data_IF_310618253321
#
_entry.id   IF_310618253321
#
_cell.length_a   1.000
_cell.length_b   1.000
_cell.length_c   1.000
_cell.angle_alpha   90.00
_cell.angle_beta   90.00
_cell.angle_gamma   90.00
#
_symmetry.space_group_name_H-M   'P 1'
#
loop_
_entity.id
_entity.type
_entity.pdbx_description
1 polymer ?
#
# COMPACT_ATOMS: atom_id res chain seq x y z
N UNK A 1 9.12 -27.55 57.29
CA UNK A 1 8.24 -27.52 56.21
C UNK A 1 8.29 -26.00 56.30
N UNK A 2 9.08 -26.00 54.89
CA UNK A 2 9.04 -24.33 54.35
C UNK A 2 8.52 -23.67 53.67
N UNK A 3 8.31 -22.19 54.31
CA UNK A 3 7.40 -21.12 53.21
C UNK A 3 7.79 -21.18 52.06
N UNK A 4 7.41 -21.18 50.90
CA UNK A 4 7.69 -20.36 50.38
C UNK A 4 6.56 -19.75 49.33
N UNK A 5 6.62 -18.58 49.77
CA UNK A 5 5.88 -17.22 48.95
C UNK A 5 6.21 -16.95 47.75
N UNK A 6 5.43 -17.15 47.03
CA UNK A 6 5.01 -16.97 45.49
C UNK A 6 5.22 -15.35 44.97
N UNK A 7 7.07 -15.12 44.75
CA UNK A 7 6.98 -13.70 44.49
C UNK A 7 6.72 -13.77 43.34
N UNK A 8 5.86 -12.87 42.17
CA UNK A 8 5.29 -12.53 41.00
C UNK A 8 7.22 -11.94 40.05
N UNK A 9 7.22 -13.04 39.58
CA UNK A 9 8.62 -12.26 38.42
C UNK A 9 8.30 -10.86 37.90
N UNK A 10 8.74 -9.90 38.04
CA UNK A 10 8.97 -7.97 37.41
C UNK A 10 9.38 -8.76 36.10
N UNK A 11 8.90 -9.39 35.12
CA UNK A 11 9.00 -9.09 33.47
C UNK A 11 9.47 -7.85 33.63
N UNK A 12 10.50 -7.09 33.52
CA UNK A 12 11.21 -5.73 33.00
C UNK A 12 10.89 -6.57 31.46
N UNK A 13 10.25 -5.72 30.84
CA UNK A 13 10.26 -6.49 29.16
C UNK A 13 11.72 -5.36 28.92
N UNK A 14 12.51 -5.21 28.35
CA UNK A 14 13.67 -4.69 28.11
C UNK A 14 13.19 -3.91 26.38
N UNK A 15 12.38 -2.88 26.00
CA UNK A 15 12.62 -2.61 25.14
C UNK A 15 13.88 -2.73 24.23
N UNK A 16 14.14 -3.43 23.16
CA UNK A 16 15.17 -3.69 22.28
C UNK A 16 15.31 -2.05 21.78
N UNK A 17 16.09 -1.81 21.50
CA UNK A 17 17.37 -0.22 21.27
C UNK A 17 16.44 0.11 19.76
N UNK A 18 15.82 -0.43 19.07
CA UNK A 18 15.19 -0.45 18.01
C UNK A 18 13.66 0.22 17.86
N UNK A 19 12.99 -0.62 19.03
CA UNK A 19 11.44 -0.25 19.02
C UNK A 19 11.60 1.26 20.07
N UNK A 20 12.93 1.54 20.71
CA UNK A 20 12.87 2.69 21.12
C UNK A 20 13.50 4.03 19.87
N UNK A 21 13.79 3.86 18.94
CA UNK A 21 14.52 4.17 18.07
C UNK A 21 12.87 4.57 17.02
N UNK A 22 12.03 3.72 16.63
CA UNK A 22 10.90 3.95 16.31
C UNK A 22 10.00 4.77 17.10
N UNK A 23 9.95 4.43 18.46
CA UNK A 23 9.04 5.61 19.35
C UNK A 23 9.75 7.28 19.31
N UNK A 24 10.89 6.94 19.51
CA UNK A 24 11.62 7.92 19.63
C UNK A 24 10.99 9.18 17.95
N UNK A 25 11.60 8.66 17.30
CA UNK A 25 11.25 9.49 16.21
C UNK A 25 9.35 9.48 15.76
N UNK A 26 8.54 8.81 16.15
CA UNK A 26 7.26 9.24 16.80
C UNK A 26 6.59 10.61 17.36
N UNK A 27 7.94 11.15 18.25
CA UNK A 27 7.55 11.50 19.52
C UNK A 27 8.67 13.07 19.54
N UNK A 28 9.42 12.92 18.13
CA UNK A 28 10.25 14.33 17.89
C UNK A 28 9.15 15.48 17.71
N UNK A 29 9.67 16.42 18.08
CA UNK A 29 8.99 17.88 17.97
C UNK A 29 9.25 18.64 16.61
N UNK A 30 8.90 19.16 16.10
CA UNK A 30 8.72 19.77 14.69
C UNK A 30 10.40 20.10 14.61
N UNK A 31 10.84 21.13 15.42
CA UNK A 31 12.26 20.95 15.38
C UNK A 31 13.32 20.62 15.75
N UNK A 32 12.77 19.46 15.62
CA UNK A 32 13.46 18.35 16.67
C UNK A 32 13.56 17.25 15.22
N UNK A 33 12.41 16.85 14.78
CA UNK A 33 12.34 16.15 13.58
C UNK A 33 13.33 16.52 12.34
N UNK A 34 12.72 18.13 12.01
CA UNK A 34 14.19 19.17 10.74
C UNK A 34 15.30 18.79 10.91
N UNK A 35 15.54 18.85 12.49
CA UNK A 35 17.23 18.91 13.16
C UNK A 35 17.70 17.51 12.98
N UNK A 36 17.20 16.65 13.01
CA UNK A 36 17.77 15.24 13.29
C UNK A 36 17.30 14.17 11.95
N UNK A 37 16.45 13.88 10.64
CA UNK A 37 16.16 13.33 10.07
C UNK A 37 16.01 14.30 8.37
N UNK A 38 16.39 13.76 8.08
CA UNK A 38 16.26 14.01 6.03
C UNK A 38 15.96 12.99 5.44
N UNK A 39 15.36 13.26 4.05
CA UNK A 39 14.68 12.39 3.02
C UNK A 39 16.12 12.21 2.46
N UNK A 40 16.15 11.00 1.62
CA UNK A 40 17.29 10.61 0.70
C UNK A 40 16.35 9.94 -0.18
N UNK A 41 16.49 10.33 -1.57
CA UNK A 41 16.06 9.31 -2.54
C UNK A 41 16.50 8.00 -2.23
N UNK A 42 15.13 6.82 -2.55
CA UNK A 42 15.21 5.82 -2.26
C UNK A 42 16.04 5.32 -3.71
N UNK A 43 16.60 4.82 -3.49
CA UNK A 43 18.04 4.30 -4.70
C UNK A 43 18.37 3.08 -4.78
N UNK A 44 17.23 1.76 -5.06
CA UNK A 44 17.88 0.53 -4.91
C UNK A 44 17.59 0.35 -6.48
N UNK A 45 18.60 -0.15 -7.18
CA UNK A 45 18.61 -0.90 -8.76
C UNK A 45 17.79 -2.05 -8.47
N UNK A 46 17.15 -2.25 -7.31
CA UNK A 46 16.31 -3.92 -6.45
C UNK A 46 15.34 -3.41 -6.30
N UNK A 47 14.92 -2.53 -5.63
CA UNK A 47 13.16 -1.88 -5.13
C UNK A 47 12.68 -1.58 -5.69
N UNK A 48 12.21 -2.39 -6.30
CA UNK A 48 10.54 -2.92 -6.40
C UNK A 48 10.12 -4.00 -7.72
N UNK A 49 10.99 -5.23 -7.14
CA UNK A 49 10.33 -6.76 -7.94
C UNK A 49 8.80 -7.05 -7.80
N UNK A 50 7.93 -5.77 -7.08
CA UNK A 50 6.90 -6.13 -6.90
C UNK A 50 5.93 -5.79 -8.13
N UNK A 51 5.80 -6.14 -8.67
CA UNK A 51 4.73 -5.95 -10.12
C UNK A 51 3.36 -5.91 -9.66
N UNK A 52 3.39 -5.77 -8.56
CA UNK A 52 1.90 -5.43 -7.58
C UNK A 52 1.97 -4.62 -6.60
N UNK A 53 0.73 -3.68 -6.64
CA UNK A 53 0.23 -2.38 -5.53
C UNK A 53 -0.94 -3.15 -4.99
N UNK A 54 -1.71 -3.66 -3.59
CA UNK A 54 -2.28 -4.33 -3.07
C UNK A 54 -3.17 -3.48 -2.24
N UNK A 55 -4.46 -3.18 -2.46
CA UNK A 55 -5.13 -1.83 -1.02
C UNK A 55 -6.49 -3.22 -1.28
N UNK A 56 -6.23 -4.18 0.02
CA UNK A 56 -7.43 -5.70 0.43
C UNK A 56 -7.58 -5.46 1.46
N UNK A 57 -8.73 -5.39 1.99
CA UNK A 57 -9.29 -5.72 3.62
C UNK A 57 -9.48 -7.09 3.73
N UNK A 58 -9.19 -8.09 2.35
CA UNK A 58 -9.34 -9.49 2.93
C UNK A 58 -8.22 -10.05 2.23
N UNK A 59 -7.62 -10.93 3.30
CA UNK A 59 -6.46 -11.50 2.84
C UNK A 59 -7.18 -12.96 2.44
N UNK A 60 -8.31 -13.44 2.48
CA UNK A 60 -9.40 -14.46 1.82
C UNK A 60 -9.55 -14.28 0.69
N UNK A 61 -9.30 -12.98 -0.50
CA UNK A 61 -9.47 -12.09 -1.37
C UNK A 61 -8.54 -12.50 -1.96
N UNK A 62 -7.00 -12.26 -1.37
CA UNK A 62 -6.02 -12.59 -2.27
C UNK A 62 -5.69 -14.08 -2.28
N UNK A 63 -6.12 -14.56 -1.09
CA UNK A 63 -6.01 -16.47 -1.10
C UNK A 63 -6.57 -16.78 -2.69
N UNK A 64 -7.69 -16.65 -2.93
CA UNK A 64 -8.78 -17.25 -3.82
C UNK A 64 -8.10 -16.66 -4.78
N UNK A 65 -7.84 -15.32 -5.42
CA UNK A 65 -7.11 -14.71 -6.20
C UNK A 65 -6.20 -15.32 -6.81
N UNK A 66 -5.16 -15.62 -6.22
CA UNK A 66 -3.67 -16.19 -6.15
C UNK A 66 -3.52 -17.59 -6.15
N UNK A 67 -4.65 -18.45 -5.74
CA UNK A 67 -4.54 -20.13 -5.45
C UNK A 67 -4.69 -20.48 -7.14
N UNK A 68 -3.26 -21.10 -7.17
CA UNK A 68 -2.79 -21.66 -8.18
C UNK A 68 -3.69 -23.40 -8.85
N UNK A 69 -4.63 -23.38 -7.79
CA UNK A 69 -5.85 -25.11 -8.17
C UNK A 69 -6.61 -24.24 -9.02
N UNK A 70 -7.09 -23.30 -8.91
CA UNK A 70 -8.26 -22.82 -9.58
C UNK A 70 -7.68 -22.11 -10.83
N UNK A 71 -8.48 -22.07 -11.73
CA UNK A 71 -8.69 -21.76 -13.23
C UNK A 71 -9.00 -20.24 -13.31
N UNK A 72 -8.21 -19.71 -14.46
CA UNK A 72 -8.59 -18.17 -14.59
C UNK A 72 -9.61 -17.92 -14.91
N UNK A 73 -10.29 -18.77 -15.66
CA UNK A 73 -11.83 -18.93 -16.32
C UNK A 73 -12.70 -18.77 -14.74
N UNK A 74 -12.68 -19.88 -13.89
CA UNK A 74 -13.40 -19.88 -12.34
C UNK A 74 -12.85 -18.26 -12.08
N UNK A 75 -11.67 -17.97 -11.58
CA UNK A 75 -11.51 -16.76 -10.53
C UNK A 75 -12.54 -15.34 -11.71
N UNK A 76 -12.10 -15.30 -12.87
CA UNK A 76 -12.86 -14.08 -12.96
C UNK A 76 -14.50 -14.55 -13.39
N UNK A 77 -14.87 -15.50 -12.93
CA UNK A 77 -16.34 -15.96 -12.50
C UNK A 77 -16.87 -15.48 -11.59
N UNK A 78 -15.98 -15.94 -10.76
CA UNK A 78 -16.78 -16.12 -9.04
C UNK A 78 -15.60 -15.13 -8.67
N UNK A 79 -14.75 -14.57 -8.62
CA UNK A 79 -13.63 -14.11 -7.25
C UNK A 79 -13.50 -12.54 -7.65
N UNK A 80 -13.26 -12.63 -8.90
CA UNK A 80 -13.08 -10.87 -9.38
C UNK A 80 -13.44 -10.56 -10.84
N UNK A 81 -13.42 -9.27 -11.14
CA UNK A 81 -12.69 -8.64 -12.55
C UNK A 81 -12.18 -7.76 -12.41
N UNK A 82 -12.04 -7.14 -13.29
CA UNK A 82 -10.66 -6.59 -14.65
C UNK A 82 -10.67 -5.43 -14.73
N UNK A 83 -10.57 -4.33 -14.23
CA UNK A 83 -10.45 -2.94 -14.88
C UNK A 83 -9.63 -2.70 -15.42
N UNK A 84 -10.05 -2.73 -16.75
CA UNK A 84 -8.49 -2.81 -17.79
C UNK A 84 -8.16 -1.12 -18.08
N UNK A 85 -7.00 -0.86 -17.74
CA UNK A 85 -6.61 0.17 -18.07
C UNK A 85 -5.98 -0.06 -19.51
N UNK A 86 -6.70 1.44 -19.94
CA UNK A 86 -6.40 2.00 -21.71
C UNK A 86 -5.47 3.09 -21.44
N UNK A 87 -4.23 1.84 -21.75
CA UNK A 87 -2.91 3.04 -21.81
C UNK A 87 -2.18 3.93 -20.76
N UNK A 88 -2.53 3.40 -19.33
CA UNK A 88 -2.02 4.49 -18.76
C UNK A 88 -0.50 4.40 -17.84
N UNK A 89 0.73 5.21 -17.65
CA UNK A 89 1.46 4.82 -16.89
C UNK A 89 1.62 6.07 -15.98
N UNK A 90 2.16 5.47 -15.11
CA UNK A 90 2.57 5.85 -13.35
C UNK A 90 4.48 6.30 -13.35
N UNK A 91 4.64 7.32 -12.93
CA UNK A 91 5.98 7.94 -12.31
C UNK A 91 5.94 7.54 -11.34
N UNK A 92 7.57 6.86 -10.84
CA UNK A 92 7.54 6.84 -9.40
C UNK A 92 8.43 7.83 -8.78
N UNK A 93 7.92 8.39 -7.69
CA UNK A 93 8.35 9.16 -6.83
C UNK A 93 8.93 7.89 -5.43
N UNK A 94 10.03 8.00 -4.84
CA UNK A 94 10.78 7.16 -3.56
C UNK A 94 11.56 7.75 -2.77
N UNK A 95 11.61 7.83 -1.52
CA UNK A 95 12.24 8.55 -1.16
C UNK A 95 12.24 7.71 0.75
N UNK A 96 13.34 7.65 1.15
CA UNK A 96 13.58 7.33 2.72
C UNK A 96 13.87 7.98 4.16
N UNK A 97 13.65 7.77 5.37
CA UNK A 97 13.78 8.55 6.40
C UNK A 97 15.55 8.38 6.46
N UNK A 98 16.65 9.55 6.84
CA UNK A 98 17.85 9.19 6.83
C UNK A 98 18.16 9.93 8.06
N UNK A 99 19.02 9.37 8.75
CA UNK A 99 19.68 10.38 9.21
C UNK A 99 20.19 11.53 9.52
N UNK A 100 20.69 12.78 9.61
CA UNK A 100 21.94 13.98 9.36
C UNK A 100 22.69 13.64 9.67
N UNK A 101 23.66 14.06 8.78
CA UNK A 101 25.11 13.65 9.09
C UNK A 101 25.45 15.00 9.79
N UNK A 102 24.56 16.56 10.37
CA UNK A 102 25.22 17.49 11.39
C UNK A 102 24.03 18.13 11.97
N UNK A 103 24.04 16.73 13.28
CA UNK A 103 22.99 17.05 14.49
C UNK A 103 22.61 18.29 15.05
N UNK A 104 21.63 18.65 15.23
CA UNK A 104 21.38 19.76 16.41
C UNK A 104 21.29 19.18 17.69
N UNK A 105 22.13 20.04 18.51
CA UNK A 105 22.47 19.03 20.26
C UNK A 105 20.82 19.05 20.90
N UNK A 106 19.64 19.15 20.38
CA UNK A 106 18.08 19.07 20.68
C UNK A 106 18.10 17.66 20.47
N UNK A 107 17.99 17.18 20.53
CA UNK A 107 18.46 15.17 20.81
C UNK A 107 19.44 14.73 21.43
N UNK A 108 19.05 13.91 22.58
CA UNK A 108 20.11 13.08 23.09
C UNK A 108 20.83 11.87 22.53
N UNK A 109 22.02 11.96 22.57
CA UNK A 109 22.96 10.50 22.47
C UNK A 109 22.23 9.89 22.23
N UNK A 110 21.79 9.14 23.01
CA UNK A 110 21.32 7.56 23.46
C UNK A 110 19.88 7.57 22.62
N UNK A 111 19.08 8.53 22.12
CA UNK A 111 17.90 8.61 21.26
C UNK A 111 18.60 8.81 19.56
N UNK A 112 19.43 9.14 19.49
CA UNK A 112 20.26 9.17 18.27
C UNK A 112 20.71 7.88 18.23
N UNK A 113 21.38 7.17 19.22
CA UNK A 113 21.75 5.72 18.77
C UNK A 113 20.57 4.93 18.52
N UNK A 114 19.46 5.15 19.24
CA UNK A 114 18.51 4.15 18.97
C UNK A 114 17.39 4.47 17.98
N UNK A 115 17.55 6.07 17.28
CA UNK A 115 17.13 6.44 16.51
C UNK A 115 17.96 5.30 14.96
N UNK A 116 19.44 5.77 14.90
CA UNK A 116 19.94 4.90 13.99
C UNK A 116 20.22 3.35 13.94
N UNK A 117 19.90 2.60 15.32
CA UNK A 117 19.93 1.34 15.16
C UNK A 117 18.28 1.27 14.35
N UNK A 118 16.92 1.47 14.58
CA UNK A 118 16.09 1.23 14.02
C UNK A 118 15.88 1.35 12.46
N UNK A 119 16.94 3.23 11.86
CA UNK A 119 17.28 3.19 10.65
C UNK A 119 17.90 2.26 9.85
N UNK A 120 18.89 1.73 10.44
CA UNK A 120 19.71 0.82 9.79
C UNK A 120 19.17 -0.98 9.66
N UNK A 121 18.38 -1.32 11.02
CA UNK A 121 17.91 -2.81 10.87
C UNK A 121 16.84 -2.51 9.42
N UNK A 122 15.58 -1.80 9.73
CA UNK A 122 14.66 -1.91 8.54
C UNK A 122 14.16 -0.96 7.29
N UNK A 123 15.32 -0.91 6.73
CA UNK A 123 15.83 -0.77 5.54
C UNK A 123 14.21 -0.23 4.18
N UNK A 124 13.47 -0.95 4.38
CA UNK A 124 12.30 -0.90 3.89
C UNK A 124 10.74 0.04 4.45
N UNK A 125 11.03 -0.63 6.05
CA UNK A 125 9.84 -0.09 6.71
C UNK A 125 9.63 1.63 7.07
N UNK A 126 10.44 2.39 6.67
CA UNK A 126 11.03 3.96 6.88
C UNK A 126 11.21 4.33 4.98
N UNK A 127 9.70 3.50 4.49
CA UNK A 127 10.01 4.32 3.23
C UNK A 127 8.58 5.05 2.79
N UNK A 128 8.72 5.98 1.80
CA UNK A 128 7.26 6.47 1.18
C UNK A 128 7.56 6.78 -0.70
N UNK A 129 6.77 6.00 -0.79
CA UNK A 129 6.76 5.64 -2.23
C UNK A 129 5.31 6.07 -2.62
N UNK A 130 5.34 7.38 -4.25
CA UNK A 130 3.97 7.54 -4.67
C UNK A 130 4.69 7.13 -6.10
N UNK A 131 3.22 6.58 -6.53
CA UNK A 131 2.95 6.38 -8.17
C UNK A 131 2.21 7.56 -8.60
N UNK A 132 2.57 8.30 -9.32
CA UNK A 132 1.55 9.11 -10.19
C UNK A 132 1.83 9.17 -11.65
N UNK A 133 0.74 9.98 -12.23
CA UNK A 133 0.14 9.97 -13.34
C UNK A 133 1.04 10.97 -13.61
N UNK A 134 2.03 10.54 -15.17
CA UNK A 134 2.82 11.38 -16.02
C UNK A 134 2.50 13.37 -15.73
N UNK A 135 1.26 13.64 -15.41
CA UNK A 135 1.14 14.93 -15.90
C UNK A 135 1.21 15.58 -14.42
N UNK A 136 1.41 14.62 -13.27
CA UNK A 136 1.47 15.02 -12.01
C UNK A 136 3.07 15.22 -11.68
N UNK A 137 3.41 16.09 -10.40
CA UNK A 137 4.50 16.07 -10.23
C UNK A 137 4.07 16.21 -8.48
N UNK A 138 5.61 16.22 -7.91
CA UNK A 138 5.12 15.80 -6.27
C UNK A 138 4.79 17.25 -5.65
N UNK A 139 5.32 18.53 -5.86
CA UNK A 139 4.46 19.49 -5.48
C UNK A 139 2.98 19.82 -5.41
N UNK A 140 2.42 19.21 -6.65
CA UNK A 140 0.71 19.14 -6.70
C UNK A 140 0.34 18.27 -5.50
N UNK A 141 1.44 16.74 -5.31
CA UNK A 141 0.56 16.39 -4.59
C UNK A 141 0.73 16.76 -3.24
N UNK A 142 2.14 17.37 -3.13
CA UNK A 142 2.13 17.56 -1.55
C UNK A 142 1.29 18.87 -1.37
N UNK A 143 0.82 20.11 -1.98
CA UNK A 143 -0.12 21.11 -2.17
C UNK A 143 -1.78 20.89 -2.26
N UNK A 144 -2.32 19.56 -2.72
CA UNK A 144 -3.60 18.33 -2.45
C UNK A 144 -3.48 18.22 -0.70
N UNK A 145 -1.73 17.34 -0.25
CA UNK A 145 -2.11 16.67 0.75
C UNK A 145 -2.42 18.42 2.00
N UNK A 146 -1.52 18.85 1.60
CA UNK A 146 -2.03 20.01 2.43
C UNK A 146 -2.98 20.55 2.95
N UNK A 147 -3.65 21.05 1.27
CA UNK A 147 -5.34 21.01 1.89
C UNK A 147 -6.37 20.33 2.41
N UNK A 148 -6.01 18.79 2.01
CA UNK A 148 -7.27 17.88 2.31
C UNK A 148 -6.72 17.57 3.79
N UNK A 149 -5.61 17.91 4.48
CA UNK A 149 -5.35 17.70 5.67
C UNK A 149 -4.70 16.36 6.35
N UNK A 150 -5.95 15.32 5.80
CA UNK A 150 -5.16 13.85 6.39
C UNK A 150 -5.72 13.11 5.46
N UNK A 151 -4.93 12.35 4.42
CA UNK A 151 -5.43 10.93 3.48
C UNK A 151 -6.45 9.63 4.32
N UNK A 152 -7.96 9.70 3.72
CA UNK A 152 -8.46 8.75 4.46
C UNK A 152 -7.63 7.09 3.66
N UNK A 153 -7.17 6.30 4.77
CA UNK A 153 -7.04 4.60 3.57
C UNK A 153 -8.55 4.05 2.96
N UNK A 154 -8.18 3.52 2.11
CA UNK A 154 -9.57 3.30 1.34
C UNK A 154 -10.78 2.05 2.72
N UNK A 155 -10.19 1.99 3.59
CA UNK A 155 -11.01 1.85 4.71
C UNK A 155 -11.79 2.90 5.47
N UNK A 156 -11.58 3.77 5.48
CA UNK A 156 -12.08 4.86 6.08
C UNK A 156 -12.84 5.91 5.12
N UNK A 157 -13.12 5.53 3.90
CA UNK A 157 -13.83 5.92 2.63
C UNK A 157 -15.42 5.48 3.00
N UNK A 158 -16.10 6.12 3.07
CA UNK A 158 -17.33 5.40 3.20
C UNK A 158 -18.17 4.29 1.75
N UNK A 159 -18.95 3.58 1.79
CA UNK A 159 -18.91 2.67 0.57
C UNK A 159 -19.91 2.83 -0.51
N UNK A 160 -20.02 4.33 -0.78
CA UNK A 160 -20.89 4.66 -2.17
C UNK A 160 -19.56 5.25 -2.64
N UNK A 161 -18.62 6.00 -1.82
CA UNK A 161 -17.29 6.37 -2.59
C UNK A 161 -16.15 5.13 -2.65
N UNK A 162 -16.52 4.24 -2.54
CA UNK A 162 -15.62 3.00 -2.50
C UNK A 162 -16.21 2.74 -3.68
N UNK A 163 -17.38 2.51 -3.53
CA UNK A 163 -17.89 1.65 -5.47
C UNK A 163 -17.57 2.28 -6.33
N UNK A 164 -17.58 3.79 -6.35
CA UNK A 164 -17.39 4.58 -7.53
C UNK A 164 -15.62 4.88 -7.71
N UNK A 165 -15.09 4.73 -6.79
CA UNK A 165 -13.36 4.96 -6.62
C UNK A 165 -13.26 2.93 -6.98
N UNK A 166 -13.60 2.08 -7.34
CA UNK A 166 -13.57 0.77 -7.14
C UNK A 166 -13.51 0.63 -8.68
N UNK A 167 -14.16 1.35 -9.56
CA UNK A 167 -14.07 1.37 -11.09
C UNK A 167 -13.54 2.40 -11.66
N UNK A 168 -12.52 3.08 -10.20
CA UNK A 168 -11.59 4.29 -11.30
C UNK A 168 -10.37 3.44 -11.09
N UNK A 169 -9.36 4.43 -11.94
CA UNK A 169 -8.12 4.54 -11.95
C UNK A 169 -7.51 5.86 -11.14
N UNK A 170 -7.06 5.41 -10.09
CA UNK A 170 -6.66 6.83 -9.39
C UNK A 170 -5.20 7.53 -9.93
N UNK A 171 -5.30 8.65 -9.42
CA UNK A 171 -4.07 9.90 -9.79
C UNK A 171 -2.85 9.82 -9.81
N UNK A 172 -2.71 9.39 -8.50
CA UNK A 172 -1.24 8.43 -7.66
C UNK A 172 -2.07 7.72 -6.00
N UNK A 173 -1.35 6.92 -6.49
CA UNK A 173 -1.06 5.97 -4.96
C UNK A 173 -0.01 6.55 -4.03
N UNK A 174 0.01 6.42 -2.92
CA UNK A 174 0.85 6.59 -1.42
C UNK A 174 1.07 5.11 -1.38
N UNK A 175 2.10 4.37 -0.97
CA UNK A 175 2.77 3.60 -0.27
C UNK A 175 3.82 3.77 0.32
N UNK A 176 3.51 3.01 2.15
CA UNK A 176 3.86 3.80 3.13
C UNK A 176 4.29 2.56 4.12
N UNK A 177 5.27 1.73 4.23
CA UNK A 177 5.15 0.46 4.87
C UNK A 177 4.81 0.90 6.66
N UNK A 178 5.09 1.85 7.49
CA UNK A 178 4.58 2.02 8.61
C UNK A 178 4.00 3.64 8.65
N UNK A 179 2.44 3.57 8.30
CA UNK A 179 1.58 4.26 8.56
C UNK A 179 1.73 5.39 9.46
N UNK A 180 2.06 5.53 10.10
CA UNK A 180 2.57 6.15 11.86
C UNK A 180 3.53 7.00 11.31
N UNK A 181 4.53 7.10 10.11
CA UNK A 181 5.36 7.92 9.78
C UNK A 181 4.71 8.60 8.40
N UNK A 182 3.30 8.60 8.04
CA UNK A 182 2.99 9.23 6.89
C UNK A 182 2.62 10.86 6.77
N UNK A 183 2.31 11.32 8.64
CA UNK A 183 2.67 13.04 9.05
C UNK A 183 4.02 13.27 8.95
N UNK A 184 5.29 12.16 9.22
CA UNK A 184 6.43 12.43 9.40
C UNK A 184 6.74 12.69 7.32
N UNK A 185 6.67 12.11 7.20
CA UNK A 185 6.95 12.25 5.42
C UNK A 185 6.24 13.22 4.97
N UNK A 186 4.91 13.82 5.31
CA UNK A 186 4.20 15.02 4.62
C UNK A 186 5.18 16.10 5.82
N UNK A 187 5.73 16.41 6.25
CA UNK A 187 6.52 17.15 7.04
C UNK A 187 7.53 17.76 6.67
N UNK A 188 8.36 16.68 6.38
CA UNK A 188 9.69 16.80 5.82
C UNK A 188 9.92 16.97 4.30
N UNK A 189 8.71 16.38 3.38
CA UNK A 189 8.45 16.39 1.96
C UNK A 189 8.33 18.05 2.11
N UNK A 190 7.29 18.75 3.03
CA UNK A 190 6.68 20.14 2.51
C UNK A 190 8.06 20.96 3.13
N UNK A 191 8.68 20.23 4.00
CA UNK A 191 10.11 21.40 4.37
C UNK A 191 11.02 21.07 3.67
N UNK A 192 11.25 20.38 2.59
CA UNK A 192 12.52 20.10 1.64
C UNK A 192 11.97 20.27 0.32
N UNK A 193 10.64 20.80 0.31
CA UNK A 193 9.80 20.91 -1.42
C UNK A 193 10.43 21.25 -2.30
N UNK A 194 11.26 22.49 -1.94
CA UNK A 194 12.74 23.70 -3.10
C UNK A 194 13.12 22.49 -3.80
N UNK A 195 14.07 21.67 -2.77
CA UNK A 195 15.01 21.22 -2.68
C UNK A 195 15.03 19.50 -3.22
N UNK A 196 13.56 18.79 -3.23
CA UNK A 196 13.16 17.90 -3.96
C UNK A 196 12.64 18.48 -5.48
N UNK A 197 12.06 19.01 -5.45
CA UNK A 197 11.66 19.44 -7.06
C UNK A 197 12.73 19.24 -7.90
N UNK A 198 13.65 20.12 -7.56
CA UNK A 198 15.29 20.47 -8.37
C UNK A 198 16.13 18.96 -8.38
N UNK A 199 15.66 18.20 -7.50
CA UNK A 199 16.56 17.02 -7.45
C UNK A 199 15.87 15.17 -7.13
N UNK A 200 14.63 15.52 -8.02
CA UNK A 200 14.10 14.53 -7.95
C UNK A 200 13.94 13.61 -8.99
N UNK A 201 14.95 12.74 -8.82
CA UNK A 201 14.51 11.99 -10.23
C UNK A 201 13.46 11.01 -9.80
N UNK A 202 12.52 11.05 -10.77
CA UNK A 202 11.60 10.27 -10.93
C UNK A 202 11.79 8.81 -11.80
N UNK A 203 11.59 7.79 -11.47
CA UNK A 203 11.93 6.66 -11.98
C UNK A 203 11.17 6.85 -13.84
N UNK A 204 12.14 5.92 -14.62
CA UNK A 204 11.65 5.68 -15.85
C UNK A 204 9.88 5.47 -15.51
N UNK A 205 8.61 5.77 -16.66
CA UNK A 205 7.88 5.31 -16.60
C UNK A 205 7.58 3.61 -16.54
N UNK A 206 6.32 3.32 -15.69
CA UNK A 206 5.83 2.36 -15.02
C UNK A 206 4.08 2.64 -15.87
N UNK A 207 4.38 1.35 -16.46
CA UNK A 207 2.87 1.16 -16.78
C UNK A 207 1.87 0.30 -15.64
N UNK A 208 0.43 0.72 -16.21
CA UNK A 208 -0.80 0.11 -14.89
C UNK A 208 -1.13 -1.31 -16.05
N UNK A 209 -0.85 -2.25 -15.73
CA UNK A 209 -1.66 -3.54 -16.71
C UNK A 209 -2.98 -3.89 -16.11
N UNK A 210 -3.40 -4.03 -15.14
CA UNK A 210 -4.61 -4.06 -14.29
C UNK A 210 -4.68 -3.65 -13.04
N UNK A 211 -6.13 -3.26 -13.05
CA UNK A 211 -6.31 -3.15 -11.56
C UNK A 211 -7.65 -4.83 -11.38
N UNK A 212 -7.34 -5.54 -10.71
CA UNK A 212 -8.39 -6.40 -10.16
C UNK A 212 -9.28 -6.17 -8.98
N UNK A 213 -10.63 -5.93 -8.32
CA UNK A 213 -11.56 -5.64 -7.61
C UNK A 213 -12.18 -7.21 -7.49
N UNK A 214 -12.78 -7.35 -5.85
CA UNK A 214 -13.61 -8.51 -6.17
C UNK A 214 -14.65 -8.10 -6.29
N UNK A 215 -15.60 -9.50 -7.13
CA UNK A 215 -16.95 -9.91 -7.31
C UNK A 215 -17.54 -9.24 -6.40
N UNK A 216 -19.11 -8.27 -6.26
CA UNK A 216 -19.69 -8.44 -5.57
C UNK A 216 -20.98 -9.39 -5.31
N UNK A 217 -20.71 -10.17 -6.15
CA UNK A 217 -21.58 -11.83 -6.31
C UNK A 217 -20.90 -12.75 -6.14
N UNK A 218 -19.58 -12.76 -5.57
CA UNK A 218 -18.88 -13.80 -5.35
C UNK A 218 -19.71 -15.30 -4.52
N UNK A 219 -19.90 -16.35 -5.18
CA UNK A 219 -20.42 -17.22 -4.67
C UNK A 219 -19.82 -18.46 -3.88
N UNK A 220 -18.92 -18.52 -3.91
CA UNK A 220 -17.40 -18.55 -3.51
C UNK A 220 -16.30 -18.62 -2.33
N UNK A 221 -16.60 -16.75 -2.37
CA UNK A 221 -16.10 -16.37 -1.22
C UNK A 221 -17.39 -15.74 -0.58
N UNK A 222 -18.27 -16.14 0.59
CA UNK A 222 -18.94 -15.54 1.19
C UNK A 222 -18.11 -14.98 2.47
N UNK A 223 -17.63 -13.52 2.04
CA UNK A 223 -16.70 -12.99 2.77
C UNK A 223 -17.70 -11.78 4.07
N UNK A 224 -18.72 -12.39 4.67
CA UNK A 224 -19.95 -11.83 5.15
C UNK A 224 -18.55 -10.68 6.13
N UNK A 225 -19.15 -9.57 6.18
CA UNK A 225 -18.47 -8.47 6.77
C UNK A 225 -17.33 -7.25 5.64
N UNK A 226 -17.02 -8.01 4.93
CA UNK A 226 -15.94 -6.81 3.92
C UNK A 226 -17.05 -6.25 2.63
N UNK A 227 -16.23 -5.09 2.22
CA UNK A 227 -16.71 -4.63 1.05
C UNK A 227 -15.94 -4.99 -0.06
N UNK A 228 -16.71 -5.57 -0.74
CA UNK A 228 -15.96 -6.29 -2.83
C UNK A 228 -14.96 -5.13 -3.11
N UNK A 229 -15.91 -4.26 -3.41
CA UNK A 229 -14.79 -2.68 -3.97
C UNK A 229 -13.41 -1.82 -3.12
N UNK A 230 -13.41 -2.27 -1.94
CA UNK A 230 -12.17 -2.02 -0.95
C UNK A 230 -11.16 -3.01 -1.00
N UNK A 231 -11.55 -4.52 -1.70
CA UNK A 231 -10.63 -5.52 -2.28
C UNK A 231 -10.36 -5.26 -3.63
N UNK A 232 -9.00 -4.74 -4.03
CA UNK A 232 -7.99 -4.43 -4.96
C UNK A 232 -6.85 -4.96 -5.21
N UNK A 233 -6.55 -5.48 -6.18
CA UNK A 233 -4.42 -5.28 -6.21
C UNK A 233 -4.72 -4.77 -8.01
N UNK A 234 -3.29 -3.41 -8.04
CA UNK A 234 -3.32 -3.08 -8.86
C UNK A 234 -1.85 -3.99 -9.40
N UNK A 235 -1.62 -4.12 -10.32
CA UNK A 235 -0.46 -4.87 -11.31
C UNK A 235 0.27 -3.62 -12.34
N UNK A 236 1.43 -3.74 -12.09
CA UNK A 236 2.57 -2.78 -12.56
C UNK A 236 3.08 -3.07 -13.43
N UNK A 237 3.94 -2.87 -13.95
CA UNK A 237 5.07 -3.51 -14.96
C UNK A 237 5.88 -2.39 -15.27
N UNK A 238 7.61 -2.41 -15.45
CA UNK A 238 8.28 -1.42 -15.30
C UNK A 238 8.90 -1.47 -16.76
N UNK A 239 8.83 -0.83 -17.71
CA UNK A 239 9.40 -0.30 -19.25
C UNK A 239 10.90 -0.82 -18.56
N UNK A 240 11.74 -1.01 -17.87
CA UNK A 240 13.13 -1.61 -17.88
C UNK A 240 13.33 -3.23 -18.03
N UNK A 241 12.46 -4.08 -17.99
CA UNK A 241 12.60 -5.21 -17.36
C UNK A 241 12.58 -6.17 -18.39
N UNK A 242 12.96 -5.59 -19.94
CA UNK A 242 13.04 -6.48 -20.98
C UNK A 242 14.18 -6.03 -21.54
N UNK A 243 15.70 -5.82 -21.01
CA UNK A 243 16.95 -6.13 -21.60
C UNK A 243 17.40 -6.69 -20.81
N UNK A 244 17.25 -7.79 -20.13
CA UNK A 244 18.07 -9.44 -19.65
C UNK A 244 17.40 -10.32 -20.61
N UNK A 245 18.63 -11.09 -20.12
CA UNK A 245 18.55 -12.48 -21.15
C UNK A 245 17.26 -13.58 -20.87
N UNK A 246 16.43 -13.25 -20.43
CA UNK A 246 15.00 -13.83 -20.31
C UNK A 246 13.99 -12.80 -20.81
N UNK A 247 13.91 -12.40 -22.35
CA UNK A 247 12.35 -11.94 -22.87
C UNK A 247 11.29 -12.98 -22.55
N UNK A 248 11.25 -13.04 -21.51
CA UNK A 248 9.33 -13.20 -20.92
C UNK A 248 9.10 -11.84 -21.57
N UNK A 249 8.59 -11.96 -22.66
CA UNK A 249 7.36 -11.48 -23.16
C UNK A 249 5.77 -11.38 -22.38
N UNK A 250 5.84 -10.80 -21.27
CA UNK A 250 4.71 -11.08 -20.33
C UNK A 250 3.81 -9.91 -21.38
N UNK A 251 2.91 -10.70 -21.96
CA UNK A 251 1.47 -10.04 -22.50
C UNK A 251 1.17 -9.03 -21.41
N UNK A 252 0.87 -7.85 -21.56
CA UNK A 252 0.37 -6.47 -20.84
C UNK A 252 -1.03 -6.82 -20.57
N UNK A 253 -1.23 -8.09 -20.28
CA UNK A 253 -2.69 -8.42 -19.99
C UNK A 253 -2.69 -9.40 -18.85
N UNK A 254 -3.63 -9.10 -17.69
CA UNK A 254 -3.50 -9.77 -16.69
C UNK A 254 -4.15 -11.46 -17.21
N UNK A 255 -3.47 -12.53 -16.89
CA UNK A 255 -4.30 -13.89 -17.28
C UNK A 255 -3.46 -15.12 -16.99
N UNK A 256 -4.27 -16.20 -16.45
CA UNK A 256 -3.72 -16.83 -15.87
C UNK A 256 -2.40 -17.57 -15.67
N UNK A 257 -1.41 -17.47 -16.21
CA UNK A 257 0.22 -17.46 -16.50
C UNK A 257 0.34 -16.53 -15.77
N UNK A 258 0.59 -14.87 -15.68
CA UNK A 258 0.67 -14.14 -15.40
C UNK A 258 0.19 -13.70 -13.93
N UNK A 259 -1.03 -14.40 -13.18
CA UNK A 259 -1.34 -14.65 -11.91
C UNK A 259 -0.98 -16.11 -10.65
N UNK A 260 0.28 -16.84 -12.27
CA UNK A 260 0.50 -17.92 -11.24
C UNK A 260 1.97 -17.49 -10.68
N UNK A 261 2.85 -16.43 -11.45
CA UNK A 261 3.82 -15.63 -10.58
C UNK A 261 3.59 -15.35 -9.44
N UNK A 262 2.41 -15.17 -9.15
CA UNK A 262 1.96 -14.39 -7.60
C UNK A 262 1.55 -15.45 -6.29
N UNK A 263 1.48 -16.89 -7.15
CA UNK A 263 0.94 -18.21 -6.34
C UNK A 263 1.76 -18.16 -4.88
N UNK A 264 3.03 -17.68 -4.76
CA UNK A 264 3.60 -17.45 -3.47
C UNK A 264 3.14 -16.66 -2.27
N UNK A 265 2.26 -15.53 -2.95
CA UNK A 265 1.44 -15.29 -2.06
C UNK A 265 0.51 -15.55 -1.34
N UNK A 266 -0.56 -16.71 -1.54
CA UNK A 266 -1.09 -17.67 -1.13
C UNK A 266 -0.75 -17.86 0.04
N UNK A 267 0.71 -18.64 0.16
CA UNK A 267 1.83 -19.45 0.84
C UNK A 267 1.33 -18.33 2.50
N UNK A 268 1.37 -17.14 2.60
CA UNK A 268 1.48 -16.21 3.72
C UNK A 268 0.81 -15.47 3.84
N UNK A 269 -0.73 -15.77 3.19
CA UNK A 269 -2.20 -15.42 3.99
C UNK A 269 -2.26 -16.00 5.13
N UNK A 270 -2.84 -15.39 6.34
CA UNK A 270 -3.11 -15.50 7.08
C UNK A 270 -5.34 -15.90 6.86
N UNK A 271 -5.48 -17.24 6.70
CA UNK A 271 -6.70 -17.71 6.18
C UNK A 271 -7.89 -17.22 7.36
N UNK A 272 -6.97 -17.15 9.31
CA UNK A 272 -7.99 -17.22 10.09
C UNK A 272 -8.40 -15.54 10.29
N UNK A 273 -7.60 -14.63 9.73
CA UNK A 273 -7.96 -13.21 9.77
C UNK A 273 -8.92 -12.74 8.90
N UNK A 274 -10.25 -12.78 8.95
CA UNK A 274 -10.82 -12.22 8.03
C UNK A 274 -10.62 -10.67 8.58
N UNK A 275 -10.19 -9.90 9.22
CA UNK A 275 -9.93 -8.81 9.15
C UNK A 275 -8.84 -7.95 8.59
N UNK A 276 -7.37 -9.07 8.33
CA UNK A 276 -6.18 -8.47 7.74
C UNK A 276 -6.25 -7.32 7.03
N UNK A 277 -6.24 -6.27 7.19
CA UNK A 277 -6.12 -4.96 5.85
C UNK A 277 -4.45 -5.07 6.06
N UNK A 278 -4.03 -4.53 4.62
CA UNK A 278 -2.77 -3.61 4.38
C UNK A 278 -2.83 -2.22 4.32
N UNK A 279 -3.15 -1.18 5.67
CA UNK A 279 -2.80 0.29 5.71
C UNK A 279 -1.94 0.57 5.30
N UNK A 280 -0.83 0.27 4.78
CA UNK A 280 0.05 0.98 3.95
C UNK A 280 -0.18 1.39 2.56
N UNK A 281 -1.22 1.13 1.97
CA UNK A 281 -1.88 2.03 0.98
C UNK A 281 -2.79 2.69 0.91
N UNK A 282 -2.47 4.31 0.78
CA UNK A 282 -3.55 5.54 0.34
C UNK A 282 -3.48 5.53 -1.04
N UNK A 283 -4.64 5.40 -1.55
CA UNK A 283 -5.35 5.55 -3.07
C UNK A 283 -6.17 6.65 -2.65
N UNK A 284 -6.07 7.97 -3.59
CA UNK A 284 -6.07 9.21 -4.13
C UNK A 284 -6.67 9.51 -5.13
N UNK A 285 -8.40 9.18 -5.43
CA UNK A 285 -9.13 9.78 -6.47
C UNK A 285 -9.15 11.61 -6.73
N UNK A 286 -9.13 12.27 -6.99
CA UNK A 286 -9.21 13.48 -7.73
C UNK A 286 -8.51 14.90 -6.52
N UNK A 287 -7.43 15.40 -7.19
CA UNK A 287 -7.45 16.54 -6.84
C UNK A 287 -8.14 17.08 -7.88
N UNK A 288 -9.42 17.86 -7.23
CA UNK A 288 -10.12 18.28 -7.74
C UNK A 288 -10.52 18.44 -9.35
N UNK A 289 -11.33 17.81 -10.00
CA UNK A 289 -11.79 17.90 -11.13
C UNK A 289 -13.25 17.64 -11.52
N UNK A 290 -14.24 18.12 -12.14
CA UNK A 290 -15.54 17.41 -12.45
C UNK A 290 -15.59 16.63 -13.32
N UNK A 291 -16.95 15.62 -13.02
CA UNK A 291 -17.64 14.84 -13.83
C UNK A 291 -16.65 14.25 -15.12
N UNK A 292 -15.63 13.72 -15.29
CA UNK A 292 -15.48 12.19 -15.83
C UNK A 292 -16.25 11.61 -15.92
N UNK A 293 -17.17 11.50 -16.79
CA UNK A 293 -18.63 10.81 -16.41
C UNK A 293 -18.33 8.94 -16.74
N UNK A 294 -18.53 9.25 -15.44
CA UNK A 294 -18.76 6.97 -15.64
C UNK A 294 -20.47 7.18 -16.11
N UNK A 295 -20.06 6.39 -17.11
CA UNK A 295 -21.51 5.55 -17.97
C UNK A 295 -21.89 4.33 -16.86
N UNK A 296 -22.31 4.76 -15.70
CA UNK A 296 -22.89 3.46 -14.97
C UNK A 296 -23.99 3.36 -15.38
N UNK A 297 -23.72 1.67 -16.34
CA UNK A 297 -24.89 1.46 -16.51
C UNK A 297 -25.92 1.03 -15.51
N UNK A 298 -26.94 1.60 -15.30
CA UNK A 298 -28.05 1.29 -14.79
C UNK A 298 -28.40 -0.32 -15.53
N UNK A 299 -28.01 -1.44 -14.72
CA UNK A 299 -28.38 -2.25 -15.02
C UNK A 299 -28.28 -3.44 -14.11
N UNK A 300 -28.62 -3.82 -12.62
CA UNK A 300 -28.56 -4.79 -11.77
C UNK A 300 -29.19 -4.20 -10.73
N UNK A 301 -30.53 -4.06 -10.63
CA UNK A 301 -31.90 -3.72 -9.97
C UNK A 301 -33.08 -4.98 -10.29
N UNK A 302 -32.56 -6.35 -10.43
CA UNK A 302 -33.28 -7.43 -10.04
C UNK A 302 -32.40 -8.51 -9.25
N UNK A 303 -32.48 -8.55 -8.16
CA UNK A 303 -32.19 -9.68 -7.48
C UNK A 303 -33.59 -10.74 -7.46
N UNK A 304 -33.63 -11.65 -8.04
CA UNK A 304 -34.52 -12.52 -8.17
C UNK A 304 -34.50 -13.69 -6.58
N UNK A 305 -34.89 -14.22 -5.79
CA UNK A 305 -34.89 -14.73 -4.48
C UNK A 305 -33.84 -15.68 -4.81
N UNK A 306 -33.05 -16.32 -3.60
CA UNK A 306 -32.07 -17.35 -3.50
C UNK A 306 -33.12 -18.41 -3.39
N UNK A 307 -31.69 -19.54 -4.03
CA UNK A 307 -31.94 -20.75 -3.36
C UNK A 307 -31.27 -21.00 -1.93
N UNK A 308 -31.77 -21.49 -1.20
CA UNK A 308 -31.12 -22.47 -0.04
C UNK A 308 -29.55 -22.83 0.03
N UNK A 309 -28.71 -21.97 0.60
CA UNK A 309 -27.53 -22.17 0.55
C UNK A 309 -26.81 -23.25 1.55
N UNK A 310 -25.96 -24.02 1.17
CA UNK A 310 -25.31 -25.59 2.11
C UNK A 310 -25.16 -25.15 3.59
N UNK A 311 -25.66 -26.17 4.27
CA UNK A 311 -25.47 -25.76 5.85
C UNK A 311 -24.22 -25.32 6.35
N UNK A 312 -22.67 -25.40 5.38
CA UNK A 312 -21.77 -24.64 5.85
C UNK A 312 -21.72 -22.98 5.57
N UNK A 313 -22.89 -22.75 5.15
CA UNK A 313 -22.84 -21.25 5.07
C UNK A 313 -23.70 -20.63 6.03
N UNK A 314 -23.82 -20.89 7.13
CA UNK A 314 -24.57 -20.03 7.90
C UNK A 314 -23.25 -19.80 9.24
#
# INVERSE_FOLDING_TARGET
MNNSEFQPSKTKHNMTDSNKGYTKILSLTDEELIGTLCLEPRYREFDSTNNTFTNCQSDRFLAALFDKRTSFKFKSNEIFHIVEPQHLEYEQFAVKLKLKNHLIDTVGKEDIKCIKAYLDECNSQHCFTVLMRPDLNISQILSYLNEVGTLKSDREIDDYTSRINSERLPRFLIAIETPEFFRIFCKLLNFYSNTIEAKTNYTSPQKLIGKVIQRQDSKYIDIKGTIPHRNCVYFIQKNDDLKGFFKMEFNRVIDGLFLKYFTNVHKKVDYDNSAASDDKYFTVYDMECANDKINLKENDKSFEKDPDLPKYSK
#
